data_IF_888918915214
#
_entry.id   IF_888918915214
#
_cell.length_a   1.000
_cell.length_b   1.000
_cell.length_c   1.000
_cell.angle_alpha   90.00
_cell.angle_beta   90.00
_cell.angle_gamma   90.00
#
_symmetry.space_group_name_H-M   'P 1'
#
loop_
_entity.id
_entity.type
_entity.pdbx_description
1 polymer ?
#
# COMPACT_ATOMS: atom_id res chain seq x y z
N UNK A 1 -13.44 7.55 30.88
CA UNK A 1 -12.40 6.53 29.91
C UNK A 1 -12.05 7.06 29.50
N UNK A 2 -10.45 6.86 29.89
CA UNK A 2 -9.39 7.55 29.35
C UNK A 2 -9.15 7.20 27.85
N UNK A 3 -9.35 7.46 26.81
CA UNK A 3 -8.88 6.52 25.23
C UNK A 3 -7.45 6.90 25.10
N UNK A 4 -6.88 5.89 25.56
CA UNK A 4 -5.19 5.13 25.32
C UNK A 4 -5.59 4.68 24.59
N UNK A 5 -4.69 6.05 23.74
CA UNK A 5 -4.00 5.15 22.09
C UNK A 5 -2.53 4.45 22.16
N UNK A 6 -2.44 3.05 21.65
CA UNK A 6 -1.70 2.29 21.39
C UNK A 6 -0.86 2.34 20.36
N UNK A 7 0.83 2.73 20.38
CA UNK A 7 1.46 2.76 19.21
C UNK A 7 0.84 1.68 18.28
N UNK A 8 0.83 1.92 16.75
CA UNK A 8 0.12 0.92 15.72
C UNK A 8 1.54 0.05 15.57
N UNK A 9 2.42 0.33 16.00
CA UNK A 9 3.85 -0.48 15.58
C UNK A 9 4.19 -1.45 16.99
N UNK A 10 4.20 -0.67 18.22
CA UNK A 10 4.82 -1.41 19.55
C UNK A 10 3.91 -1.78 20.49
N UNK A 11 2.58 -1.34 20.38
CA UNK A 11 1.36 -1.40 21.13
C UNK A 11 1.64 -0.91 22.53
N UNK A 12 2.44 0.26 22.48
CA UNK A 12 2.67 0.85 24.43
C UNK A 12 1.53 2.02 24.05
N UNK A 13 1.38 2.40 25.46
CA UNK A 13 0.22 3.57 25.71
C UNK A 13 1.50 4.78 25.66
N UNK A 14 0.38 5.64 24.44
CA UNK A 14 0.83 7.06 23.65
C UNK A 14 -0.08 8.29 24.39
N UNK A 15 0.15 8.77 24.60
CA UNK A 15 -0.58 10.41 25.27
C UNK A 15 -1.41 10.39 24.42
N UNK A 16 -2.99 10.97 23.86
CA UNK A 16 -3.74 11.48 22.99
C UNK A 16 -3.27 13.12 22.49
N UNK A 17 -2.53 12.69 21.21
CA UNK A 17 -1.65 13.59 20.71
C UNK A 17 -0.57 13.02 19.52
N UNK A 18 -0.16 11.99 19.52
CA UNK A 18 1.01 11.14 19.10
C UNK A 18 0.43 9.96 18.88
N UNK A 19 0.96 9.44 17.54
CA UNK A 19 0.29 8.12 16.61
C UNK A 19 1.37 7.29 17.07
N UNK A 20 2.88 7.76 17.74
CA UNK A 20 4.18 6.40 17.43
C UNK A 20 4.66 6.86 19.15
N UNK A 21 5.34 5.57 19.74
CA UNK A 21 5.63 5.23 20.58
C UNK A 21 7.48 5.92 20.99
N UNK A 22 7.98 6.49 19.55
CA UNK A 22 8.81 6.79 18.98
C UNK A 22 9.57 7.00 17.99
N UNK A 23 10.58 7.47 17.24
CA UNK A 23 10.56 7.99 16.32
C UNK A 23 11.42 6.66 15.56
N UNK A 24 11.32 5.39 16.05
CA UNK A 24 11.98 4.40 15.53
C UNK A 24 10.52 2.97 14.92
N UNK A 25 9.14 3.78 15.85
CA UNK A 25 8.55 3.24 15.18
C UNK A 25 8.28 3.89 14.24
N UNK A 26 8.00 5.41 13.84
CA UNK A 26 7.59 6.09 12.85
C UNK A 26 8.73 5.74 11.72
N UNK A 27 9.54 5.45 11.83
CA UNK A 27 10.77 5.15 10.58
C UNK A 27 10.59 3.62 10.25
N UNK A 28 9.92 2.88 11.31
CA UNK A 28 9.16 1.50 10.69
C UNK A 28 8.11 1.75 9.64
N UNK A 29 7.21 2.41 10.54
CA UNK A 29 5.57 2.85 10.03
C UNK A 29 6.18 3.31 8.69
N UNK A 30 6.96 4.07 8.13
CA UNK A 30 7.18 4.71 6.91
C UNK A 30 7.97 3.85 5.71
N UNK A 31 8.96 3.19 6.52
CA UNK A 31 9.31 1.99 5.81
C UNK A 31 8.38 1.11 5.13
N UNK A 32 7.69 0.59 5.57
CA UNK A 32 6.39 -0.19 5.15
C UNK A 32 5.35 0.68 4.59
N UNK A 33 5.18 1.61 5.02
CA UNK A 33 4.24 2.35 4.18
C UNK A 33 4.71 2.10 2.54
N UNK A 34 5.89 3.03 2.51
CA UNK A 34 6.78 3.27 1.17
C UNK A 34 6.99 2.02 0.42
N UNK A 35 6.99 0.68 0.92
CA UNK A 35 6.95 -0.69 0.50
C UNK A 35 5.70 -1.30 -0.08
N UNK A 36 4.79 -1.12 0.66
CA UNK A 36 3.19 -0.73 0.00
C UNK A 36 3.13 -0.07 -0.88
N UNK A 37 2.92 1.25 -0.84
CA UNK A 37 2.91 2.24 -2.07
C UNK A 37 3.64 1.80 -3.39
N UNK A 38 5.22 1.26 -3.45
CA UNK A 38 5.42 0.51 -4.46
C UNK A 38 4.87 -0.60 -4.74
N UNK A 39 4.79 -1.37 -3.33
CA UNK A 39 3.87 -2.89 -4.07
C UNK A 39 2.31 -2.44 -4.96
N UNK A 40 1.68 -1.45 -4.49
CA UNK A 40 0.79 -0.70 -5.18
C UNK A 40 1.28 -0.40 -6.41
N UNK A 41 1.90 0.03 -6.40
CA UNK A 41 2.09 1.09 -7.99
C UNK A 41 2.60 -0.36 -9.07
N UNK A 42 3.75 -1.24 -8.43
CA UNK A 42 3.99 -2.60 -9.44
C UNK A 42 2.97 -3.48 -9.89
N UNK A 43 1.83 -3.80 -8.91
CA UNK A 43 0.48 -4.57 -8.97
C UNK A 43 -0.20 -3.35 -10.19
N UNK A 44 -0.46 -2.39 -10.16
CA UNK A 44 -1.82 -1.64 -10.80
C UNK A 44 -0.79 -1.42 -11.99
N UNK A 45 0.28 -1.18 -12.41
CA UNK A 45 1.37 -1.14 -13.76
C UNK A 45 1.28 -2.62 -14.30
N UNK A 46 0.90 -3.85 -13.78
CA UNK A 46 0.79 -5.38 -14.07
C UNK A 46 -0.37 -5.61 -14.55
N UNK A 47 -1.36 -5.09 -13.58
CA UNK A 47 -2.37 -4.95 -14.30
C UNK A 47 -3.00 -4.18 -15.41
N UNK A 48 -2.23 -3.39 -15.82
CA UNK A 48 -2.69 -2.57 -17.20
C UNK A 48 -1.91 -3.10 -18.56
N UNK A 49 -0.57 -3.75 -18.08
CA UNK A 49 0.03 -4.27 -18.72
C UNK A 49 -0.99 -5.61 -19.47
N UNK A 50 -1.28 -5.91 -18.41
CA UNK A 50 -2.60 -7.60 -18.87
C UNK A 50 -3.43 -6.95 -19.69
N UNK A 51 -4.22 -6.14 -18.62
CA UNK A 51 -4.94 -6.10 -19.48
C UNK A 51 -5.02 -5.18 -20.93
N UNK A 52 -4.32 -4.54 -21.28
CA UNK A 52 -4.05 -4.41 -22.30
C UNK A 52 -3.35 -5.21 -23.37
N UNK A 53 -3.10 -6.17 -22.93
CA UNK A 53 -2.45 -7.25 -23.84
C UNK A 53 -3.54 -8.09 -24.39
N UNK A 54 -4.26 -8.39 -23.13
CA UNK A 54 -5.95 -9.09 -23.07
C UNK A 54 -6.83 -8.24 -24.55
N UNK A 55 -6.77 -6.79 -24.62
CA UNK A 55 -7.66 -6.16 -25.60
C UNK A 55 -6.81 -6.61 -26.76
N UNK A 56 -5.63 -6.07 -27.06
CA UNK A 56 -4.97 -6.29 -28.18
C UNK A 56 -5.22 -7.51 -28.62
N UNK A 57 -5.38 -8.75 -27.79
CA UNK A 57 -5.56 -10.45 -28.55
C UNK A 57 -6.73 -9.98 -29.09
N UNK A 58 -7.74 -9.62 -28.38
CA UNK A 58 -8.95 -9.81 -28.87
C UNK A 58 -9.54 -8.06 -30.47
N UNK A 59 -8.90 -7.57 -30.18
CA UNK A 59 -8.88 -7.17 -31.22
C UNK A 59 -8.20 -7.21 -32.19
N UNK A 60 -6.81 -7.94 -32.07
CA UNK A 60 -6.21 -8.18 -33.42
C UNK A 60 -7.41 -9.83 -34.07
N UNK A 61 -7.84 -10.56 -33.14
CA UNK A 61 -8.50 -11.65 -33.35
C UNK A 61 -9.75 -11.31 -34.15
N UNK A 62 -10.41 -9.93 -33.54
CA UNK A 62 -11.50 -9.70 -34.11
C UNK A 62 -11.23 -8.75 -35.54
N UNK A 63 -10.23 -8.63 -35.95
CA UNK A 63 -9.67 -8.21 -37.42
C UNK A 63 -9.37 -9.05 -38.47
N UNK A 64 -8.85 -10.27 -37.94
CA UNK A 64 -8.45 -11.48 -38.96
C UNK A 64 -9.63 -12.15 -38.96
N UNK A 65 -11.23 -11.94 -38.71
CA UNK A 65 -12.36 -13.04 -38.49
C UNK A 65 -13.25 -12.39 -39.35
#
# INVERSE_FOLDING_TARGET
MVDHRHCRICGKAIPPGREFCSDECESVHRRMESRQKRMRNILLILYVVVFLSIFAMIALRGMMG
#
